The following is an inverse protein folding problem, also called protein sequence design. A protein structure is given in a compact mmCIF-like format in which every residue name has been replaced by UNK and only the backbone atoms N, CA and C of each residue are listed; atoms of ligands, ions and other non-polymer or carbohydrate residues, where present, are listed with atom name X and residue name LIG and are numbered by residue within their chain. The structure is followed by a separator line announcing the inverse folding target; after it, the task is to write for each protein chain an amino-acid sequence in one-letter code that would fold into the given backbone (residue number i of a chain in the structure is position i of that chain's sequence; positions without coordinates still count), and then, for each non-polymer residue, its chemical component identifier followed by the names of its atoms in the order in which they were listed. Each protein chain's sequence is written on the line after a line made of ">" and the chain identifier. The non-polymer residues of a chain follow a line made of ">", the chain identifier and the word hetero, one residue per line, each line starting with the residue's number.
data_IF_018635095834
#
_entry.id   IF_018635095834
#
_cell.length_a   1.000
_cell.length_b   1.000
_cell.length_c   1.000
_cell.angle_alpha   90.00
_cell.angle_beta   90.00
_cell.angle_gamma   90.00
#
_symmetry.space_group_name_H-M   'P 1'
#
loop_
_entity.id
_entity.type
_entity.pdbx_description
1 polymer ?
#
# COMPACT_ATOMS: atom_id res chain seq x y z
N UNK A 1 -5.18 -4.76 24.57
CA UNK A 1 -4.94 -4.47 23.48
C UNK A 1 -5.66 -5.50 22.17
N UNK A 2 -6.58 -5.02 21.92
CA UNK A 2 -7.51 -5.86 21.21
C UNK A 2 -7.13 -6.04 19.24
N UNK A 3 -6.14 -7.03 19.19
CA UNK A 3 -5.94 -7.44 17.74
C UNK A 3 -7.20 -7.37 16.66
N UNK A 4 -7.93 -8.30 16.83
CA UNK A 4 -9.40 -7.91 15.89
C UNK A 4 -9.70 -6.40 15.57
N UNK A 5 -9.64 -5.49 17.08
CA UNK A 5 -10.23 -4.20 16.45
C UNK A 5 -9.54 -3.52 15.92
N UNK A 6 -7.75 -3.41 16.14
CA UNK A 6 -7.13 -2.83 15.33
C UNK A 6 -6.82 -3.33 13.71
N UNK A 7 -7.13 -4.45 13.49
CA UNK A 7 -6.78 -5.28 12.17
C UNK A 7 -8.33 -5.00 11.67
N UNK A 8 -9.71 -4.53 12.17
CA UNK A 8 -10.52 -3.89 11.49
C UNK A 8 -10.47 -2.57 11.24
N UNK A 9 -9.81 -1.46 12.21
CA UNK A 9 -9.40 -0.29 11.83
C UNK A 9 -8.82 0.12 10.54
N UNK A 10 -7.24 -0.42 10.37
CA UNK A 10 -6.57 -0.90 9.71
C UNK A 10 -7.36 -1.28 8.02
N UNK A 11 -8.04 -2.36 8.08
CA UNK A 11 -8.47 -2.95 6.62
C UNK A 11 -9.56 -1.91 6.10
N UNK A 12 -10.62 -1.16 7.01
CA UNK A 12 -11.97 -0.41 6.64
C UNK A 12 -11.85 1.20 7.05
N UNK A 13 -11.92 1.18 8.27
CA UNK A 13 -12.07 2.59 8.86
C UNK A 13 -11.13 3.29 8.77
N UNK A 14 -9.54 2.80 9.31
CA UNK A 14 -8.16 4.00 8.81
C UNK A 14 -7.54 3.22 7.94
N UNK A 15 -8.00 2.78 6.45
CA UNK A 15 -7.55 2.44 5.73
C UNK A 15 -6.33 3.39 4.69
N UNK A 16 -5.13 3.29 4.80
CA UNK A 16 -3.77 4.10 4.14
C UNK A 16 -4.30 5.00 3.09
N UNK A 17 -4.88 4.04 2.30
CA UNK A 17 -5.41 4.88 0.78
C UNK A 17 -7.02 5.54 0.61
N UNK A 18 -7.56 4.96 1.33
CA UNK A 18 -9.13 5.35 0.59
C UNK A 18 -9.61 5.95 1.89
N UNK A 19 -9.27 5.94 3.03
CA UNK A 19 -10.09 6.98 4.23
C UNK A 19 -8.54 8.27 4.76
N UNK A 20 -6.99 7.33 4.75
CA UNK A 20 -6.42 8.64 4.86
C UNK A 20 -5.49 9.43 3.95
N UNK A 21 -5.81 9.01 2.65
CA UNK A 21 -5.43 8.99 1.49
C UNK A 21 -3.70 9.38 1.20
N UNK A 22 -3.38 8.69 2.51
CA UNK A 22 -1.56 8.36 2.19
C UNK A 22 -1.29 7.12 1.12
N UNK A 23 -0.11 7.35 0.66
CA UNK A 23 0.72 6.31 -0.16
C UNK A 23 0.16 6.81 -1.81
N UNK A 24 -0.49 7.36 -2.46
CA UNK A 24 -1.42 7.75 -3.69
C UNK A 24 -0.04 7.73 -4.41
N UNK A 25 0.96 8.20 -4.23
CA UNK A 25 2.15 8.63 -5.36
C UNK A 25 2.98 6.91 -5.65
N UNK A 26 2.96 6.14 -4.81
CA UNK A 26 3.19 4.98 -5.11
C UNK A 26 2.34 3.77 -5.80
N UNK A 27 0.74 3.99 -5.44
CA UNK A 27 -0.19 3.33 -5.65
C UNK A 27 -0.58 3.92 -7.88
N UNK A 28 -0.11 5.49 -7.60
CA UNK A 28 -0.77 5.52 -8.80
C UNK A 28 1.03 5.12 -10.34
N UNK A 29 1.58 5.21 -9.64
CA UNK A 29 2.80 4.79 -10.03
C UNK A 29 2.88 3.71 -10.56
N UNK A 30 2.68 2.54 -9.61
CA UNK A 30 2.91 0.89 -9.29
C UNK A 30 2.04 0.12 -9.98
N UNK A 31 0.45 0.63 -10.34
CA UNK A 31 -0.69 -0.17 -10.28
C UNK A 31 -0.95 -0.64 -12.17
N UNK A 32 0.08 -0.74 -12.65
CA UNK A 32 -0.08 -0.95 -14.10
C UNK A 32 -0.09 -2.34 -14.53
N UNK A 33 0.71 -3.25 -13.46
CA UNK A 33 0.56 -4.95 -13.60
C UNK A 33 0.17 -5.62 -12.15
N UNK A 34 -0.42 -6.54 -11.74
CA UNK A 34 -0.85 -6.61 -10.85
C UNK A 34 0.21 -7.80 -9.98
N UNK A 35 1.47 -8.49 -10.82
CA UNK A 35 2.44 -8.80 -10.39
C UNK A 35 3.29 -7.75 -9.59
N UNK A 36 3.49 -6.65 -10.04
CA UNK A 36 4.21 -5.71 -9.29
C UNK A 36 3.07 -4.96 -8.40
N UNK A 37 1.68 -5.25 -8.14
CA UNK A 37 1.22 -4.67 -7.09
C UNK A 37 1.27 -5.53 -5.77
N UNK A 38 1.31 -6.56 -6.41
CA UNK A 38 1.65 -7.36 -5.05
C UNK A 38 3.24 -7.55 -4.73
N UNK A 39 4.24 -7.39 -5.29
CA UNK A 39 5.17 -7.36 -4.81
C UNK A 39 6.04 -6.24 -4.04
N UNK A 40 5.14 -4.97 -4.40
CA UNK A 40 5.48 -4.15 -3.72
C UNK A 40 4.56 -3.82 -2.75
N UNK A 41 3.30 -4.31 -2.41
CA UNK A 41 2.60 -4.34 -1.08
C UNK A 41 3.25 -5.26 -0.20
N UNK A 42 3.96 -6.28 -0.44
CA UNK A 42 4.42 -7.19 0.31
C UNK A 42 5.72 -6.45 0.64
N UNK A 43 6.44 -5.90 0.01
CA UNK A 43 7.71 -4.87 0.44
C UNK A 43 7.55 -3.48 0.98
N UNK A 44 6.67 -2.77 1.11
CA UNK A 44 5.95 -2.10 1.95
C UNK A 44 5.52 -2.62 3.33
N UNK A 45 4.91 -3.11 3.09
CA UNK A 45 4.92 -4.13 4.31
C UNK A 45 5.96 -4.42 5.48
N UNK A 46 6.66 -5.36 4.99
CA UNK A 46 7.81 -5.49 5.53
C UNK A 46 8.90 -4.53 5.92
N UNK A 47 8.59 -3.18 5.07
CA UNK A 47 9.23 -2.26 5.58
C UNK A 47 8.89 -1.44 6.29
N UNK A 48 7.74 -1.14 6.50
CA UNK A 48 6.86 -0.60 7.45
C UNK A 48 6.80 -0.81 8.70
N UNK A 49 7.28 -2.59 8.66
CA UNK A 49 7.01 -3.37 10.35
C UNK A 49 8.77 -3.11 10.71
N UNK A 50 9.20 -3.29 9.94
CA UNK A 50 10.80 -2.90 10.62
C UNK A 50 11.01 -2.00 10.62
N UNK A 51 10.73 0.06 9.86
CA UNK A 51 10.75 0.95 10.44
C UNK A 51 9.72 1.18 11.81
N UNK A 52 8.90 0.68 11.62
CA UNK A 52 8.67 1.08 12.86
C UNK A 52 8.96 0.51 14.33
N UNK A 53 8.48 -0.73 14.11
CA UNK A 53 9.98 -1.38 14.94
C UNK A 53 11.14 -0.59 15.74
N UNK A 54 12.14 -0.03 14.90
CA UNK A 54 13.43 0.55 15.13
C UNK A 54 13.23 2.43 15.47
N UNK A 55 11.90 2.43 15.19
CA UNK A 55 11.67 4.20 15.15
C UNK A 55 11.14 4.52 16.69
N UNK A 56 10.37 2.66 16.80
CA UNK A 56 9.90 3.02 18.40
C UNK A 56 10.92 2.59 19.22
N UNK A 57 11.94 1.65 19.02
CA UNK A 57 13.41 1.13 19.70
C UNK A 57 13.80 2.86 19.82
N UNK A 58 14.00 3.55 18.80
CA UNK A 58 14.71 4.67 18.99
C UNK A 58 14.30 5.99 19.35
N UNK A 59 13.01 5.97 19.72
CA UNK A 59 12.33 7.25 20.27
C UNK A 59 13.13 8.12 21.18
N UNK A 60 13.53 7.49 22.31
CA UNK A 60 14.23 8.23 23.46
C UNK A 60 15.50 8.88 22.71
N UNK A 61 16.23 8.21 21.41
CA UNK A 61 17.46 8.99 21.39
C UNK A 61 17.36 10.17 20.00
N UNK A 62 16.60 10.07 19.00
CA UNK A 62 16.14 10.90 18.33
C UNK A 62 15.33 12.20 18.85
N UNK A 63 16.20 13.32 18.93
CA UNK A 63 15.45 14.50 18.99
C UNK A 63 14.48 15.14 18.27
N UNK A 64 13.50 16.02 18.66
CA UNK A 64 12.26 16.34 18.08
C UNK A 64 12.54 17.46 16.71
N UNK A 65 13.89 17.96 16.66
CA UNK A 65 14.58 18.92 15.46
C UNK A 65 14.66 18.09 14.24
N UNK A 66 14.67 16.55 14.58
CA UNK A 66 15.98 16.09 13.19
C UNK A 66 14.71 14.98 12.94
N UNK A 67 13.99 14.72 13.50
CA UNK A 67 13.51 13.36 13.48
C UNK A 67 12.61 12.77 12.19
N UNK A 68 12.38 13.49 11.65
CA UNK A 68 11.73 13.28 10.17
C UNK A 68 13.28 12.71 9.36
N UNK A 69 13.90 13.72 9.51
CA UNK A 69 15.75 13.32 8.54
C UNK A 69 16.04 11.78 8.99
N UNK A 70 16.14 11.53 10.16
CA UNK A 70 16.18 10.50 10.93
C UNK A 70 15.17 9.03 10.52
N UNK A 71 13.69 9.20 10.23
CA UNK A 71 12.97 8.24 10.23
C UNK A 71 13.42 7.89 8.63
N UNK A 72 13.67 8.83 7.72
CA UNK A 72 13.74 8.71 6.41
C UNK A 72 15.44 7.81 6.34
N UNK A 73 16.25 8.35 6.82
CA UNK A 73 17.47 7.15 6.89
C UNK A 73 17.14 5.88 7.52
N UNK A 74 16.55 5.75 8.52
CA UNK A 74 16.58 4.20 8.96
C UNK A 74 15.39 3.72 7.91
N UNK A 75 14.44 4.61 6.97
CA UNK A 75 13.58 3.74 5.91
C UNK A 75 14.59 3.21 5.12
N UNK A 76 15.30 4.17 4.56
CA UNK A 76 16.69 4.21 3.45
C UNK A 76 17.18 3.05 3.74
N UNK A 77 17.69 2.91 4.67
CA UNK A 77 18.58 1.37 5.13
C UNK A 77 17.64 0.19 4.88
N UNK A 78 16.79 0.38 5.52
CA UNK A 78 15.63 -1.00 4.73
C UNK A 78 15.37 -1.43 3.74
N UNK A 79 14.85 0.04 3.04
CA UNK A 79 14.64 0.03 1.86
C UNK A 79 15.97 -1.06 0.78
N UNK A 80 17.03 -0.16 1.00
CA UNK A 80 18.56 -0.95 0.51
C UNK A 80 18.02 -2.04 0.59
N UNK A 81 18.11 -2.87 1.73
CA UNK A 81 18.53 -4.42 2.55
C UNK A 81 17.43 -5.37 1.73
N UNK A 82 16.18 -4.90 0.85
CA UNK A 82 14.95 -5.51 1.16
C UNK A 82 15.20 -5.36 -0.69
N UNK A 83 15.95 -4.24 -1.37
CA UNK A 83 16.37 -4.10 -2.59
C UNK A 83 17.65 -5.14 -3.41
N UNK A 84 18.28 -5.45 -2.12
CA UNK A 84 19.64 -6.16 -2.18
C UNK A 84 19.05 -7.69 -2.14
N UNK A 85 17.90 -7.94 -1.31
CA UNK A 85 17.29 -9.65 -1.24
C UNK A 85 16.35 -9.56 -2.31
N UNK A 86 15.78 -8.29 -3.02
CA UNK A 86 15.11 -8.69 -3.99
C UNK A 86 15.82 -8.96 -5.32
N UNK A 87 16.97 -8.57 -5.69
CA UNK A 87 17.68 -8.87 -6.50
C UNK A 87 18.36 -10.39 -6.50
N UNK A 88 19.11 -10.48 -5.18
CA UNK A 88 19.34 -12.19 -5.01
C UNK A 88 18.65 -13.14 -5.47
N UNK A 89 17.14 -12.58 -4.97
CA UNK A 89 15.88 -13.71 -5.08
C UNK A 89 15.22 -13.87 -6.26
N UNK A 90 14.44 -12.62 -7.22
CA UNK A 90 13.72 -12.14 -7.71
C UNK A 90 14.25 -11.19 -8.59
N UNK A 91 15.12 -11.66 -9.72
CA UNK A 91 15.74 -10.44 -10.65
C UNK A 91 15.19 -9.98 -11.35
N UNK A 92 14.17 -10.78 -11.90
CA UNK A 92 12.74 -10.13 -12.51
C UNK A 92 11.95 -9.10 -12.37
N UNK A 93 11.67 -9.45 -11.10
CA UNK A 93 10.64 -8.09 -10.01
C UNK A 93 11.54 -6.95 -9.55
N UNK A 94 12.83 -7.57 -9.50
CA UNK A 94 13.25 -6.33 -9.20
C UNK A 94 13.90 -5.54 -10.46
N UNK A 95 14.24 -5.89 -11.42
CA UNK A 95 14.41 -5.18 -12.73
C UNK A 95 13.06 -4.21 -12.96
N UNK A 96 12.11 -4.99 -12.78
CA UNK A 96 10.37 -4.48 -12.92
C UNK A 96 10.58 -2.88 -11.69
N UNK A 97 10.71 -3.27 -10.62
CA UNK A 97 10.70 -2.24 -9.17
C UNK A 97 12.01 -1.34 -9.46
N UNK A 98 12.65 -1.54 -9.73
CA UNK A 98 13.69 -1.22 -9.51
C UNK A 98 13.44 0.56 -9.51
N UNK A 99 13.03 1.09 -10.17
CA UNK A 99 12.79 2.67 -10.33
C UNK A 99 11.62 3.01 -9.36
N UNK A 100 10.85 1.76 -8.91
CA UNK A 100 9.71 2.39 -7.95
C UNK A 100 10.24 1.86 -6.21
N UNK A 101 11.31 1.16 -6.29
CA UNK A 101 11.93 1.05 -4.63
C UNK A 101 12.19 2.22 -3.88
N UNK A 102 13.21 3.11 -4.70
CA UNK A 102 13.66 4.41 -3.98
C UNK A 102 11.95 5.36 -3.76
N UNK A 103 11.09 4.98 -4.51
CA UNK A 103 9.99 5.74 -3.97
C UNK A 103 9.42 5.47 -2.17
N UNK A 104 9.73 4.13 -2.17
CA UNK A 104 9.05 3.65 -0.83
C UNK A 104 9.88 4.50 0.05
N UNK A 105 11.21 4.95 0.30
CA UNK A 105 11.73 5.68 1.22
C UNK A 105 10.83 6.70 1.31
N UNK A 106 10.53 7.94 0.53
CA UNK A 106 9.83 8.63 0.79
C UNK A 106 8.04 8.74 0.91
N UNK A 107 7.92 7.44 1.03
CA UNK A 107 6.46 6.99 1.15
C UNK A 107 5.54 7.64 2.22
N UNK A 108 4.52 8.31 1.58
CA UNK A 108 3.80 8.83 3.00
C UNK A 108 2.96 8.38 3.73
N UNK A 109 2.63 7.03 3.33
CA UNK A 109 2.32 6.20 4.42
C UNK A 109 3.25 5.58 5.45
N UNK A 110 4.18 5.45 5.14
CA UNK A 110 5.54 4.73 5.62
C UNK A 110 5.92 5.76 7.24
N UNK A 111 6.24 7.06 6.56
CA UNK A 111 7.04 8.13 7.21
C UNK A 111 5.19 8.91 8.19
N UNK A 112 4.28 8.35 7.30
CA UNK A 112 3.04 8.83 8.15
C UNK A 112 2.72 7.98 9.55
N UNK A 113 2.93 6.82 9.15
CA UNK A 113 2.63 5.85 10.27
C UNK A 113 4.19 5.80 11.58
N UNK A 114 5.21 6.24 10.71
CA UNK A 114 6.41 6.60 11.71
C UNK A 114 6.22 7.49 12.44
N UNK A 115 5.67 8.52 12.27
CA UNK A 115 5.63 9.97 13.67
C UNK A 115 4.25 9.81 14.06
N UNK A 116 2.85 9.29 13.43
CA UNK A 116 1.82 9.28 14.09
C UNK A 116 1.95 8.36 15.23
N UNK A 117 2.47 7.09 15.17
CA UNK A 117 1.96 5.67 15.74
C UNK A 117 3.01 5.67 16.41
N UNK A 118 4.30 4.73 15.48
CA UNK A 118 5.60 4.26 16.33
C UNK A 118 6.23 5.10 17.59
N UNK A 119 6.61 6.72 16.86
CA UNK A 119 7.10 7.64 17.81
C UNK A 119 6.41 7.50 19.29
N UNK A 120 4.90 7.55 19.11
CA UNK A 120 4.16 7.60 20.79
C UNK A 120 3.54 6.03 21.22
N UNK A 121 3.89 5.16 20.81
CA UNK A 121 3.55 3.93 21.37
C UNK A 121 5.18 2.59 21.27
N UNK A 122 4.74 1.83 22.01
CA UNK A 122 5.82 0.71 22.38
C UNK A 122 6.04 0.19 21.32
N UNK A 123 7.02 -0.79 20.62
CA UNK A 123 7.57 -1.75 19.92
C UNK A 123 6.74 -2.87 19.24
N UNK A 124 6.25 -3.45 20.38
CA UNK A 124 5.16 -4.69 19.68
C UNK A 124 4.34 -3.51 19.31
N UNK A 125 3.32 -2.67 20.11
CA UNK A 125 2.03 -2.02 19.25
C UNK A 125 2.26 -1.39 17.98
N UNK A 126 3.51 -0.99 17.30
CA UNK A 126 4.08 -0.48 16.73
C UNK A 126 4.52 -1.44 15.46
N UNK A 127 4.64 -2.85 15.40
CA UNK A 127 4.96 -3.78 15.06
C UNK A 127 3.35 -4.32 14.46
N UNK A 128 2.41 -4.05 15.04
CA UNK A 128 0.76 -4.21 14.91
C UNK A 128 0.81 -3.82 13.97
N UNK A 129 0.88 -2.67 13.97
CA UNK A 129 -0.07 -1.50 13.55
C UNK A 129 0.93 -1.59 12.06
N UNK A 130 2.02 -1.65 11.97
CA UNK A 130 2.79 -1.43 10.74
C UNK A 130 2.69 -3.13 9.69
N UNK A 131 1.79 -4.24 10.45
CA UNK A 131 1.50 -5.36 9.90
C UNK A 131 -0.30 -4.53 9.32
N UNK A 132 -1.22 -3.92 10.29
CA UNK A 132 -2.43 -3.93 9.94
C UNK A 132 -2.72 -3.16 8.53
N UNK A 133 -1.92 -1.97 8.57
CA UNK A 133 -1.60 -0.93 7.56
C UNK A 133 -1.05 -1.54 6.82
N UNK A 134 0.24 -2.07 6.86
CA UNK A 134 0.74 -2.87 5.25
C UNK A 134 -0.58 -3.75 4.65
N UNK A 135 -1.24 -4.44 5.54
CA UNK A 135 -1.95 -5.51 4.68
C UNK A 135 -3.26 -4.70 4.09
N UNK A 136 -3.63 -3.46 4.86
CA UNK A 136 -5.03 -2.35 4.22
C UNK A 136 -4.53 -1.73 3.06
N UNK A 137 -2.88 -1.31 3.08
CA UNK A 137 -2.23 -0.46 1.88
C UNK A 137 -2.29 -1.42 0.57
N UNK A 138 -1.85 -2.48 1.02
CA UNK A 138 -1.59 -4.05 0.07
C UNK A 138 -2.94 -4.41 -0.86
N UNK A 139 -4.00 -4.38 0.05
CA UNK A 139 -5.42 -4.60 -0.36
C UNK A 139 -6.01 -3.94 -1.43
N UNK A 140 -5.73 -2.28 -1.18
CA UNK A 140 -5.85 -1.25 -1.98
C UNK A 140 -5.43 -1.09 -2.95
N UNK A 141 -4.27 -1.81 -2.76
CA UNK A 141 -3.30 -1.60 -4.28
C UNK A 141 -3.67 -2.52 -5.06
N UNK A 142 -3.86 -3.65 -4.93
CA UNK A 142 -4.22 -4.70 -5.45
C UNK A 142 -5.81 -4.80 -6.12
N UNK A 143 -6.79 -4.10 -5.24
CA UNK A 143 -7.91 -3.66 -6.12
C UNK A 143 -7.59 -2.47 -7.24
N UNK A 144 -6.80 -1.54 -6.57
CA UNK A 144 -6.17 -0.48 -8.27
C UNK A 144 -5.78 -1.32 -9.32
N UNK A 145 -4.95 -1.92 -9.09
CA UNK A 145 -3.75 -2.67 -9.85
C UNK A 145 -5.21 -3.49 -10.94
N UNK A 146 -6.15 -4.32 -10.53
CA UNK A 146 -7.19 -5.03 -11.28
C UNK A 146 -7.70 -4.18 -11.55
N UNK A 147 -8.40 -3.26 -11.30
CA UNK A 147 -9.37 -2.57 -12.05
C UNK A 147 -8.41 -1.73 -13.17
N UNK A 148 -7.25 -1.33 -13.17
CA UNK A 148 -6.63 -0.83 -14.30
C UNK A 148 -6.00 -1.04 -15.32
N UNK A 149 -5.31 -2.96 -14.20
CA UNK A 149 -4.71 -3.88 -16.07
C UNK A 149 -6.18 -4.46 -16.35
N UNK A 150 -7.38 -4.47 -16.16
CA UNK A 150 -8.85 -4.77 -17.00
C UNK A 150 -8.86 -3.66 -17.92
N UNK A 151 -9.10 -2.64 -17.43
CA UNK A 151 -9.63 -1.46 -18.30
C UNK A 151 -8.52 -0.87 -18.82
N UNK A 152 -6.90 -1.22 -19.23
CA UNK A 152 -5.60 -0.26 -20.03
C UNK A 152 -5.63 -1.39 -20.36
N UNK A 153 -5.49 -2.95 -20.77
CA UNK A 153 -4.81 -4.34 -20.84
C UNK A 153 -5.60 -4.80 -21.72
N UNK A 154 -6.72 -4.88 -20.86
CA UNK A 154 -7.90 -6.30 -21.28
C UNK A 154 -6.96 -7.42 -20.78
N UNK A 155 -6.33 -7.41 -19.79
CA UNK A 155 -5.48 -8.73 -19.60
C UNK A 155 -5.68 -8.54 -18.29
N UNK A 156 -5.77 -10.19 -17.69
CA UNK A 156 -5.86 -10.64 -16.06
C UNK A 156 -4.21 -11.42 -15.71
N UNK A 157 -4.14 -10.86 -14.90
CA UNK A 157 -2.84 -11.15 -13.95
C UNK A 157 -1.46 -11.49 -15.28
N UNK A 158 -1.00 -10.39 -15.84
CA UNK A 158 -0.09 -10.11 -16.94
C UNK A 158 1.23 -10.71 -15.77
N UNK A 159 2.21 -11.51 -16.09
CA UNK A 159 3.07 -11.52 -15.27
C UNK A 159 3.33 -12.87 -14.25
N UNK A 160 2.52 -13.66 -14.02
CA UNK A 160 2.00 -14.54 -12.75
C UNK A 160 1.84 -15.67 -13.58
N UNK A 161 1.07 -15.55 -14.30
CA UNK A 161 0.56 -16.98 -14.78
C UNK A 161 1.01 -17.61 -16.21
N UNK A 162 1.80 -16.67 -16.88
CA UNK A 162 2.40 -17.33 -18.61
C UNK A 162 3.63 -16.65 -19.04
N UNK A 163 4.32 -16.27 -18.20
CA UNK A 163 5.62 -15.48 -18.87
C UNK A 163 5.61 -14.33 -19.20
N UNK A 164 4.56 -13.42 -18.97
CA UNK A 164 4.79 -11.61 -19.46
C UNK A 164 2.94 -11.69 -20.27
N UNK A 165 2.38 -12.94 -20.61
CA UNK A 165 1.18 -12.87 -21.73
C UNK A 165 -0.12 -12.69 -20.56
N UNK A 166 -0.70 -11.76 -20.06
CA UNK A 166 -1.73 -12.20 -18.97
C UNK A 166 -2.93 -12.78 -20.29
N UNK A 167 -4.26 -13.52 -19.63
CA UNK A 167 -5.30 -14.03 -19.97
C UNK A 167 -6.04 -12.57 -20.53
N UNK A 168 -6.07 -12.99 -22.16
CA UNK A 168 -6.73 -11.98 -22.96
C UNK A 168 -8.18 -11.61 -22.79
N UNK A 169 -8.97 -11.02 -21.90
CA UNK A 169 -9.89 -11.06 -21.75
C UNK A 169 -10.84 -10.12 -23.14
N UNK A 170 -10.34 -9.17 -23.05
CA UNK A 170 -11.33 -8.37 -24.72
C UNK A 170 -10.43 -8.49 -25.27
N UNK A 171 -11.20 -8.08 -27.17
CA UNK A 171 -10.68 -7.84 -28.36
C UNK A 171 -9.78 -6.80 -28.30
N UNK A 172 -8.70 -7.26 -29.91
CA UNK A 172 -8.02 -6.12 -29.90
C UNK A 172 -8.41 -4.84 -30.72
N UNK A 173 -8.64 -3.50 -29.70
CA UNK A 173 -9.07 -2.88 -29.95
C UNK A 173 -9.82 -1.46 -29.18
N UNK A 174 -10.92 -2.37 -27.67
CA UNK A 174 -11.03 -1.95 -26.48
C UNK A 174 -10.47 -0.89 -25.69
N UNK A 175 -8.73 -2.23 -25.31
CA UNK A 175 -8.49 -1.33 -24.44
C UNK A 175 -8.28 0.10 -24.52
N UNK A 176 -8.65 0.86 -23.64
CA UNK A 176 -8.13 2.36 -23.16
C UNK A 176 -6.94 2.51 -22.31
N UNK A 177 -5.78 2.64 -23.65
CA UNK A 177 -4.03 2.76 -23.43
C UNK A 177 -4.03 4.14 -22.67
N UNK A 178 -4.83 4.77 -22.37
CA UNK A 178 -5.07 6.49 -21.60
C UNK A 178 -5.25 6.02 -19.68
N UNK A 179 -5.87 4.41 -19.83
CA UNK A 179 -6.24 4.13 -18.35
C UNK A 179 -4.74 4.20 -17.85
N UNK A 180 -3.75 3.04 -18.67
CA UNK A 180 -2.36 2.60 -18.37
C UNK A 180 -1.71 4.08 -17.59
N UNK A 181 -2.12 4.86 -17.86
CA UNK A 181 -1.40 6.37 -18.25
C UNK A 181 -1.44 7.02 -16.50
N UNK A 182 -0.71 8.08 -16.11
CA UNK A 182 -1.08 8.91 -14.36
C UNK A 182 -2.45 8.96 -14.73
N UNK A 183 -2.84 9.63 -15.57
CA UNK A 183 -4.26 10.72 -15.70
C UNK A 183 -5.39 9.41 -15.52
N UNK A 184 -5.20 8.36 -16.24
CA UNK A 184 -6.05 7.33 -15.88
C UNK A 184 -5.97 6.49 -14.07
N UNK A 185 -5.01 6.40 -13.54
CA UNK A 185 -4.76 5.86 -12.43
C UNK A 185 -5.72 7.38 -11.32
N UNK A 186 -5.19 8.64 -11.73
CA UNK A 186 -5.93 9.09 -10.87
C UNK A 186 -7.65 9.36 -11.34
N UNK A 187 -8.24 8.92 -12.07
CA UNK A 187 -9.88 8.61 -12.50
C UNK A 187 -10.20 7.66 -11.61
N UNK A 188 -9.15 6.46 -11.92
CA UNK A 188 -9.66 4.73 -11.21
C UNK A 188 -9.77 4.84 -9.62
N UNK A 189 -8.43 5.51 -9.29
CA UNK A 189 -8.33 6.00 -7.67
C UNK A 189 -9.71 6.90 -7.10
N UNK A 190 -10.06 7.76 -7.94
CA UNK A 190 -10.80 8.67 -7.36
C UNK A 190 -12.57 7.65 -7.30
N UNK A 191 -12.53 6.79 -7.92
CA UNK A 191 -13.42 6.07 -8.21
C UNK A 191 -13.57 4.83 -7.16
N UNK A 192 -12.38 4.60 -7.18
CA UNK A 192 -12.45 3.57 -5.63
C UNK A 192 -12.71 3.87 -4.19
N UNK A 193 -11.94 5.40 -3.78
CA UNK A 193 -12.23 6.25 -2.76
C UNK A 193 -13.81 6.18 -2.87
N UNK A 194 -14.26 6.75 -3.93
CA UNK A 194 -15.76 7.30 -3.44
C UNK A 194 -15.97 5.68 -3.24
N UNK A 195 -15.99 4.73 -4.11
CA UNK A 195 -17.06 3.61 -4.32
C UNK A 195 -16.57 3.36 -1.85
N UNK A 196 -15.63 3.01 -1.67
CA UNK A 196 -14.98 2.77 -0.95
C UNK A 196 -15.73 3.61 0.61
N UNK A 197 -15.90 5.11 0.31
CA UNK A 197 -16.68 5.98 1.30
C UNK A 197 -17.98 5.85 1.18
N UNK A 198 -18.65 5.64 0.25
CA UNK A 198 -20.31 4.82 -0.04
C UNK A 198 -20.39 4.12 0.75
N UNK A 199 -19.70 2.60 0.44
CA UNK A 199 -19.73 1.27 1.35
C UNK A 199 -19.39 1.50 2.60
N UNK A 200 -18.51 2.03 3.13
CA UNK A 200 -18.08 2.58 4.71
C UNK A 200 -19.55 3.04 5.37
N UNK A 201 -20.11 4.49 4.72
CA UNK A 201 -21.27 4.99 4.89
C UNK A 201 -22.79 3.64 4.80
N UNK A 202 -22.70 3.31 4.23
CA UNK A 202 -23.55 2.25 3.80
C UNK A 202 -23.17 0.82 4.85
N UNK A 203 -22.40 0.60 5.69
CA UNK A 203 -22.21 0.01 6.36
C UNK A 203 -22.67 -0.08 8.07
N UNK A 204 -21.94 1.60 8.16
CA UNK A 204 -22.09 2.19 9.34
C UNK A 204 -23.55 2.17 9.61
N UNK A 205 -24.10 2.93 8.28
CA UNK A 205 -26.29 3.16 8.87
C UNK A 205 -26.59 1.70 9.14
N UNK A 206 -26.21 0.46 8.12
CA UNK A 206 -26.48 -0.69 8.96
C UNK A 206 -26.47 -1.27 9.99
N UNK A 207 -25.33 -0.90 10.58
CA UNK A 207 -24.99 -1.19 12.01
C UNK A 207 -25.09 -0.26 13.04
N UNK A 208 -25.69 0.98 12.77
CA UNK A 208 -26.35 1.86 13.37
C UNK A 208 -28.18 1.40 13.69
N UNK A 209 -28.68 1.12 12.15
CA UNK A 209 -29.89 0.60 12.57
C UNK A 209 -29.89 -0.77 13.27
N UNK A 210 -29.37 -1.63 13.36
CA UNK A 210 -28.91 -3.10 14.57
C UNK A 210 -28.86 -2.54 15.90
N UNK A 211 -28.09 -1.39 16.33
CA UNK A 211 -28.15 -0.77 17.23
C UNK A 211 -29.35 -0.55 17.73
N UNK A 212 -30.06 -0.28 17.43
CA UNK A 212 -31.28 1.06 17.40
C UNK A 212 -32.51 -0.14 17.71
N UNK A 213 -32.54 -1.55 16.65
CA UNK A 213 -33.50 -2.35 17.17
C UNK A 213 -33.01 -3.27 18.21
N UNK A 214 -32.35 -2.93 19.16
CA UNK A 214 -31.93 -4.30 19.95
C UNK A 214 -32.19 -2.97 21.09
#
# INVERSE_FOLDING_TARGET
>A
MNFKKQFNEGLLTKNPVTVQLLGMCSTLAITTSLFNGIGMGLAVTIITICSNVLISALRKVIPSQIRIAAYITIIAGFVTIVDLCLQAFIPDLAESLGVFIPLIVVNCMVLGRAEAFAYKNGVLASAVDGLCQGIGYTVALVIVCVIREFLGSGTFGGGILNGGEGIRILPEGVPAMQMVMPVGGFLVLGFVIAGSQALMKYLNNKNAKKEAAK
#
